data_IF_706777274500
#
_entry.id   IF_706777274500
#
_cell.length_a   1.000
_cell.length_b   1.000
_cell.length_c   1.000
_cell.angle_alpha   90.00
_cell.angle_beta   90.00
_cell.angle_gamma   90.00
#
_symmetry.space_group_name_H-M   'P 1'
#
loop_
_entity.id
_entity.type
_entity.pdbx_description
1 polymer ?
#
# COMPACT_ATOMS: atom_id res chain seq x y z
N UNK A 1 19.08 0.42 -13.49
CA UNK A 1 19.53 -1.24 -13.12
C UNK A 1 17.95 -1.68 -12.25
N UNK A 2 17.11 -2.05 -13.27
CA UNK A 2 15.77 -2.86 -12.63
C UNK A 2 16.50 -3.95 -11.52
N UNK A 3 16.54 -3.75 -10.33
CA UNK A 3 16.65 -5.24 -9.69
C UNK A 3 15.27 -5.78 -9.92
N UNK A 4 15.28 -6.77 -9.90
CA UNK A 4 14.74 -8.04 -9.89
C UNK A 4 14.34 -7.99 -8.73
N UNK A 5 12.84 -7.68 -8.45
CA UNK A 5 12.39 -8.55 -6.54
C UNK A 5 11.83 -9.67 -6.93
N UNK A 6 12.67 -10.60 -7.42
CA UNK A 6 12.73 -11.33 -7.73
C UNK A 6 12.72 -12.15 -6.13
N UNK A 7 12.59 -11.84 -4.75
CA UNK A 7 13.18 -12.29 -3.03
C UNK A 7 11.54 -11.83 -2.76
N UNK A 8 10.42 -11.23 -2.59
CA UNK A 8 9.73 -11.01 -2.01
C UNK A 8 8.15 -11.61 -2.04
N UNK A 9 7.76 -12.25 -3.27
CA UNK A 9 7.18 -13.77 -3.54
C UNK A 9 6.59 -15.03 -2.05
N UNK A 10 7.73 -14.77 -1.41
CA UNK A 10 7.29 -16.03 -0.41
C UNK A 10 6.51 -15.59 0.61
N UNK A 11 6.31 -13.93 0.70
CA UNK A 11 5.74 -13.59 2.33
C UNK A 11 6.30 -13.79 3.71
N UNK A 12 5.92 -13.22 4.90
CA UNK A 12 6.70 -13.34 5.89
C UNK A 12 6.76 -14.76 6.29
N UNK A 13 8.15 -15.01 7.00
CA UNK A 13 8.58 -16.29 7.30
C UNK A 13 8.29 -16.84 8.51
N UNK A 14 7.52 -15.45 9.73
CA UNK A 14 6.81 -16.10 10.73
C UNK A 14 5.68 -16.50 10.69
N UNK A 15 4.72 -15.50 9.99
CA UNK A 15 3.20 -15.74 9.77
C UNK A 15 2.62 -15.96 8.76
N UNK A 16 3.67 -15.63 7.47
CA UNK A 16 2.96 -16.31 6.49
C UNK A 16 2.34 -14.87 5.37
N UNK A 17 2.46 -14.24 6.21
CA UNK A 17 1.78 -12.70 5.67
C UNK A 17 2.23 -12.14 4.60
N UNK A 18 1.02 -12.02 3.19
CA UNK A 18 1.35 -11.28 1.98
C UNK A 18 0.48 -11.01 1.41
N UNK A 19 -0.19 -9.93 0.78
CA UNK A 19 -0.91 -9.03 0.25
C UNK A 19 -0.42 -8.06 -0.40
N UNK A 20 -1.06 -8.13 -1.82
CA UNK A 20 -0.85 -7.56 -3.16
C UNK A 20 0.76 -8.06 -3.97
N UNK A 21 0.98 -7.55 -5.13
CA UNK A 21 1.63 -7.52 -5.50
C UNK A 21 3.06 -6.52 -5.35
N UNK A 22 4.01 -6.97 -4.95
CA UNK A 22 5.33 -6.12 -4.41
C UNK A 22 5.58 -5.54 -6.00
N UNK A 23 5.29 -3.71 -5.51
CA UNK A 23 5.89 -3.00 -7.01
C UNK A 23 7.33 -1.86 -6.44
N UNK A 24 7.26 -1.89 -4.72
CA UNK A 24 8.87 -1.24 -4.57
C UNK A 24 9.47 -1.78 -3.33
N UNK A 25 10.60 -1.53 -3.32
CA UNK A 25 10.84 -2.15 -1.79
C UNK A 25 11.61 -0.45 -1.22
N UNK A 26 11.13 -0.14 -0.01
CA UNK A 26 10.97 1.06 0.67
C UNK A 26 12.45 0.92 1.87
N UNK A 27 12.28 1.79 3.42
CA UNK A 27 13.43 1.80 4.13
C UNK A 27 13.04 0.44 4.83
N UNK A 28 11.80 0.48 5.52
CA UNK A 28 11.61 -0.97 6.42
C UNK A 28 10.56 -1.76 5.95
N UNK A 29 10.48 -1.28 4.32
CA UNK A 29 8.89 -2.06 4.52
C UNK A 29 8.76 -2.18 2.50
N UNK A 30 7.91 -2.80 2.51
CA UNK A 30 7.62 -2.68 1.20
C UNK A 30 6.58 -2.49 0.63
N UNK A 31 6.25 -1.78 -0.66
CA UNK A 31 5.07 -1.19 -1.40
C UNK A 31 4.09 -2.25 -2.25
N UNK A 32 3.35 -2.88 -1.57
CA UNK A 32 2.53 -3.61 -2.31
C UNK A 32 0.75 -3.23 -3.24
N UNK A 33 1.21 -3.75 -4.50
CA UNK A 33 -0.53 -3.14 -4.89
C UNK A 33 -1.41 -4.13 -4.77
N UNK A 34 -2.52 -3.61 -4.75
CA UNK A 34 -3.80 -4.63 -4.45
C UNK A 34 -5.15 -4.18 -5.53
N UNK A 35 -5.40 -5.18 -6.55
CA UNK A 35 -5.75 -4.59 -7.63
C UNK A 35 -7.68 -4.95 -7.19
N UNK A 36 -7.96 -3.78 -6.96
CA UNK A 36 -9.48 -3.77 -6.49
C UNK A 36 -10.01 -2.31 -7.29
N UNK A 37 -10.99 -2.93 -7.76
CA UNK A 37 -12.00 -1.98 -9.20
C UNK A 37 -12.69 -1.27 -8.20
N UNK A 38 -13.07 -1.21 -6.99
CA UNK A 38 -13.46 0.03 -6.22
C UNK A 38 -12.70 0.77 -5.62
N UNK A 39 -11.22 0.40 -5.67
CA UNK A 39 -10.37 1.94 -5.23
C UNK A 39 -8.80 2.25 -6.20
N UNK A 40 -8.99 2.31 -6.97
CA UNK A 40 -8.56 1.95 -8.62
C UNK A 40 -6.71 2.89 -7.95
N UNK A 41 -5.78 2.26 -7.45
CA UNK A 41 -4.49 2.45 -7.03
C UNK A 41 -4.42 2.32 -5.54
N UNK A 42 -5.45 1.22 -5.30
CA UNK A 42 -5.47 0.63 -3.65
C UNK A 42 -3.71 0.11 -3.40
N UNK A 43 -3.05 0.36 -2.19
CA UNK A 43 -1.74 -0.46 -2.10
C UNK A 43 -2.16 -0.36 -0.63
N UNK A 44 -0.93 -1.47 -0.59
CA UNK A 44 -0.48 -2.17 1.34
C UNK A 44 0.95 -1.68 1.24
N UNK A 45 1.40 -1.21 2.57
CA UNK A 45 2.99 -0.97 3.05
C UNK A 45 3.15 -1.97 3.95
N UNK A 46 3.86 -3.28 3.80
CA UNK A 46 4.06 -4.31 4.24
C UNK A 46 5.53 -4.34 5.23
N UNK A 47 5.19 -3.57 6.34
CA UNK A 47 6.76 -3.79 7.69
C UNK A 47 7.53 -5.49 7.08
N UNK A 48 8.71 -5.10 6.77
CA UNK A 48 9.43 -6.38 6.58
C UNK A 48 9.89 -7.27 7.97
N UNK A 49 9.88 -6.37 9.02
CA UNK A 49 10.13 -6.98 10.23
C UNK A 49 8.81 -8.24 10.41
N UNK A 50 8.73 -9.15 10.91
CA UNK A 50 7.21 -9.96 11.52
C UNK A 50 7.07 -8.67 13.12
N UNK A 51 6.01 -8.14 13.16
CA UNK A 51 5.52 -7.49 14.26
C UNK A 51 4.14 -7.25 14.27
N UNK A 52 3.32 -7.62 15.44
CA UNK A 52 1.84 -8.03 15.22
C UNK A 52 1.27 -6.01 15.99
N UNK A 53 2.20 -5.55 17.06
CA UNK A 53 2.01 -4.26 17.00
C UNK A 53 2.76 -2.93 16.88
N UNK A 54 2.63 -1.65 16.75
CA UNK A 54 3.51 -0.74 16.50
C UNK A 54 4.14 -0.33 17.66
N UNK A 55 4.06 -0.69 18.98
CA UNK A 55 4.49 -0.62 20.13
C UNK A 55 5.81 -1.80 19.88
N UNK A 56 5.91 -2.52 19.46
CA UNK A 56 6.94 -3.51 19.72
C UNK A 56 7.91 -2.97 18.89
N UNK A 57 7.97 -2.07 18.01
CA UNK A 57 8.79 -1.77 17.14
C UNK A 57 10.18 -0.64 17.71
N UNK A 58 11.48 -1.03 17.45
CA UNK A 58 12.15 -0.44 17.68
C UNK A 58 11.69 1.50 17.13
N UNK A 59 12.07 2.87 18.17
CA UNK A 59 11.81 3.62 17.69
C UNK A 59 12.08 4.32 16.64
N UNK A 60 13.58 3.79 16.07
CA UNK A 60 13.63 4.11 14.78
C UNK A 60 12.78 3.15 13.55
N UNK A 61 12.88 2.08 13.45
CA UNK A 61 11.91 1.53 12.72
C UNK A 61 10.47 2.07 12.89
N UNK A 62 9.91 2.15 14.09
CA UNK A 62 8.54 2.75 13.72
C UNK A 62 8.78 4.50 13.08
N UNK A 63 9.59 4.88 13.14
CA UNK A 63 9.56 5.92 12.11
C UNK A 63 9.66 5.60 10.72
N UNK A 64 10.76 5.15 10.73
CA UNK A 64 11.20 4.41 9.00
C UNK A 64 9.35 4.40 8.64
N UNK A 65 9.16 2.94 9.35
CA UNK A 65 7.71 2.74 8.76
C UNK A 65 6.78 4.24 8.59
N UNK A 66 6.40 5.12 9.38
CA UNK A 66 5.98 6.36 9.38
C UNK A 66 6.31 6.87 7.77
N UNK A 67 7.57 6.85 7.69
CA UNK A 67 8.09 7.65 6.57
C UNK A 67 7.73 6.82 5.13
N UNK A 68 8.05 5.82 5.19
CA UNK A 68 7.58 4.47 3.97
C UNK A 68 5.92 4.86 4.03
N UNK A 69 5.23 5.12 4.80
CA UNK A 69 3.77 5.37 4.49
C UNK A 69 3.32 6.37 3.88
N UNK A 70 4.09 7.41 4.36
CA UNK A 70 3.48 9.22 3.90
C UNK A 70 4.41 9.11 2.66
N UNK A 71 5.24 8.11 2.02
CA UNK A 71 6.06 8.56 0.90
C UNK A 71 5.32 7.68 -0.25
N UNK A 72 4.68 6.36 0.35
CA UNK A 72 4.19 5.35 -0.59
C UNK A 72 2.55 6.54 -0.42
N UNK A 73 1.76 6.79 -0.06
CA UNK A 73 0.38 7.43 0.40
C UNK A 73 0.43 8.70 -0.90
N UNK A 74 1.58 9.31 -0.93
CA UNK A 74 1.61 10.85 -1.68
C UNK A 74 1.99 10.45 -3.34
N UNK A 75 2.23 9.06 -3.55
CA UNK A 75 2.53 8.88 -4.64
C UNK A 75 1.57 8.11 -5.20
N UNK A 76 0.37 7.75 -4.49
CA UNK A 76 -0.63 6.86 -4.98
C UNK A 76 -1.55 8.10 -4.85
N UNK A 77 -1.61 9.26 -4.15
CA UNK A 77 -2.36 10.08 -4.20
C UNK A 77 -2.35 10.77 -5.46
N UNK A 78 -0.94 11.38 -5.41
CA UNK A 78 -0.65 11.78 -7.53
C UNK A 78 -1.41 11.04 -8.48
N UNK A 79 -0.45 9.82 -8.29
CA UNK A 79 -0.71 8.87 -9.43
C UNK A 79 -2.18 8.61 -9.92
N UNK A 80 -2.98 8.55 -8.96
CA UNK A 80 -5.09 8.45 -9.31
C UNK A 80 -5.64 9.84 -8.91
N UNK A 81 -4.80 10.83 -8.58
CA UNK A 81 -5.68 11.92 -8.35
C UNK A 81 -6.96 12.20 -7.59
N UNK A 82 -6.77 11.28 -6.00
CA UNK A 82 -7.44 11.17 -5.35
C UNK A 82 -7.56 12.44 -4.41
N UNK A 83 -8.95 12.71 -4.02
CA UNK A 83 -9.66 13.83 -3.11
C UNK A 83 -8.82 13.67 -1.62
N UNK A 84 -8.89 12.40 -1.11
CA UNK A 84 -8.23 11.87 -0.09
C UNK A 84 -7.62 10.38 0.11
N UNK A 85 -6.42 10.25 1.13
CA UNK A 85 -5.83 9.28 1.55
C UNK A 85 -6.43 8.31 2.43
N UNK A 86 -7.31 7.46 2.77
CA UNK A 86 -7.33 6.55 3.95
C UNK A 86 -6.49 5.73 4.13
N UNK A 87 -5.50 5.84 5.59
CA UNK A 87 -4.70 5.09 6.13
C UNK A 87 -4.98 4.20 7.14
N UNK A 88 -5.32 2.62 7.19
CA UNK A 88 -5.77 1.47 7.55
C UNK A 88 -4.95 0.88 8.52
N UNK A 89 -4.24 0.87 9.68
CA UNK A 89 -3.76 -0.50 10.21
C UNK A 89 -4.59 -1.09 11.18
N UNK A 90 -4.98 -2.14 10.82
CA UNK A 90 -5.85 -2.69 11.34
C UNK A 90 -4.99 -4.16 12.10
N UNK A 91 -5.36 -5.45 11.23
CA UNK A 91 -4.26 -6.82 11.79
C UNK A 91 -5.20 -7.36 12.60
N UNK A 92 -6.56 -7.60 12.42
CA UNK A 92 -7.50 -8.11 13.23
C UNK A 92 -7.56 -9.47 12.87
N UNK A 93 -7.31 -9.90 11.28
CA UNK A 93 -7.09 -11.05 11.06
C UNK A 93 -5.95 -11.45 10.31
N UNK A 94 -4.82 -10.85 10.26
CA UNK A 94 -3.74 -10.61 9.91
C UNK A 94 -2.67 -10.14 10.66
N UNK A 95 -2.29 -10.87 11.60
CA UNK A 95 -1.60 -10.25 12.48
C UNK A 95 -0.23 -9.84 11.97
N UNK A 96 0.29 -8.94 11.31
CA UNK A 96 1.44 -8.20 10.70
C UNK A 96 1.44 -6.86 10.80
N UNK A 97 2.10 -6.08 11.09
CA UNK A 97 1.93 -4.55 10.82
C UNK A 97 2.28 -4.17 9.12
N UNK A 98 1.02 -3.98 8.96
CA UNK A 98 0.72 -3.47 7.40
C UNK A 98 0.07 -2.21 7.41
N UNK A 99 -0.12 -1.02 6.47
CA UNK A 99 -0.82 -0.62 6.28
C UNK A 99 -1.56 -0.02 4.67
N UNK A 100 -3.31 -0.50 4.78
CA UNK A 100 -4.01 -0.03 3.61
C UNK A 100 -4.08 1.41 3.43
N UNK A 101 -3.51 1.61 2.08
CA UNK A 101 -3.75 3.03 1.28
C UNK A 101 -4.70 2.88 0.14
N UNK A 102 -5.75 3.52 0.48
CA UNK A 102 -6.76 3.30 -0.41
C UNK A 102 -6.94 5.08 -0.31
N UNK A 103 -6.92 5.07 -1.83
CA UNK A 103 -7.51 6.41 -2.46
C UNK A 103 -8.53 6.36 -3.00
N UNK A 104 -9.27 7.57 -2.37
CA UNK A 104 -10.91 7.64 -2.11
C UNK A 104 -11.10 8.82 -3.98
N UNK A 105 -12.40 8.78 -4.18
CA UNK A 105 -12.34 9.54 -4.92
C UNK A 105 -14.06 9.94 -4.85
N UNK A 106 -14.29 11.45 -5.30
CA UNK A 106 -15.80 12.17 -5.22
C UNK A 106 -16.49 11.84 -5.90
N UNK A 107 -16.65 10.66 -7.02
CA UNK A 107 -17.33 10.07 -7.77
C UNK A 107 -17.66 8.56 -7.60
N UNK A 108 -16.61 8.03 -6.51
CA UNK A 108 -17.07 6.69 -6.10
C UNK A 108 -18.36 6.56 -5.20
N UNK A 109 -19.33 5.76 -4.87
CA UNK A 109 -20.58 5.39 -4.12
C UNK A 109 -20.74 5.97 -3.00
N UNK A 110 -19.80 6.07 -1.95
CA UNK A 110 -19.82 6.36 -0.71
C UNK A 110 -18.44 7.37 -0.83
N UNK A 111 -18.19 8.14 -1.00
CA UNK A 111 -16.47 8.52 -0.86
C UNK A 111 -16.26 9.31 0.77
N UNK A 112 -17.54 9.50 1.18
CA UNK A 112 -17.26 9.71 2.87
C UNK A 112 -17.59 8.91 4.09
N UNK A 113 -17.67 7.46 3.28
CA UNK A 113 -17.64 6.33 4.30
C UNK A 113 -16.58 5.93 4.04
N UNK A 114 -16.12 5.27 5.44
CA UNK A 114 -14.65 3.81 5.32
C UNK A 114 -14.81 3.07 4.47
N UNK A 115 -13.73 2.73 4.13
CA UNK A 115 -13.61 1.82 2.73
C UNK A 115 -14.66 0.45 2.98
N UNK A 116 -14.13 -0.08 4.43
CA UNK A 116 -14.97 -1.13 4.55
C UNK A 116 -16.37 -1.51 4.53
N UNK A 117 -16.84 0.13 4.27
CA UNK A 117 -18.25 0.23 4.35
C UNK A 117 -18.89 0.45 2.83
N UNK A 118 -17.82 -0.09 1.31
CA UNK A 118 -18.12 0.39 0.68
C UNK A 118 -19.01 -0.80 0.07
N UNK A 119 -20.60 0.03 -0.71
CA UNK A 119 -21.09 -1.15 -1.38
C UNK A 119 -21.45 -2.07 -2.19
N UNK A 120 -19.88 -1.95 -2.95
CA UNK A 120 -19.87 -2.56 -4.15
C UNK A 120 -18.82 -3.85 -3.96
N UNK A 121 -19.20 -4.96 -4.39
CA UNK A 121 -18.02 -6.22 -3.87
C UNK A 121 -16.67 -5.94 -4.99
N UNK A 122 -15.68 -6.90 -4.20
CA UNK A 122 -14.06 -6.72 -4.53
C UNK A 122 -14.29 -7.23 -5.77
N UNK A 123 -13.77 -6.76 -6.92
CA UNK A 123 -13.40 -7.44 -7.84
C UNK A 123 -11.79 -7.06 -8.53
N UNK A 124 -11.24 -7.74 -9.72
CA UNK A 124 -10.16 -6.99 -9.87
C UNK A 124 -9.76 -5.96 -10.80
N UNK A 125 -9.46 -4.96 -10.50
CA UNK A 125 -8.90 -4.00 -11.66
C UNK A 125 -8.59 -4.37 -12.99
N UNK A 126 -8.77 -4.06 -14.32
CA UNK A 126 -8.65 -4.48 -15.95
C UNK A 126 -6.76 -4.54 -15.81
N UNK A 127 -6.57 -5.11 -16.12
CA UNK A 127 -4.94 -5.70 -16.30
C UNK A 127 -4.18 -4.02 -16.76
N UNK A 128 -4.39 -3.77 -18.19
CA UNK A 128 -4.53 -2.77 -18.74
C UNK A 128 -4.23 -1.24 -17.57
N UNK A 129 -5.38 -1.12 -16.87
CA UNK A 129 -5.38 -0.01 -16.04
C UNK A 129 -4.72 -0.36 -14.71
N UNK A 130 -4.68 -1.68 -14.22
CA UNK A 130 -3.50 -1.69 -13.19
C UNK A 130 -2.28 -1.33 -13.67
N UNK A 131 -1.60 -2.04 -14.84
CA UNK A 131 -0.68 -1.72 -15.24
C UNK A 131 0.20 -0.02 -15.36
N UNK A 132 -0.95 0.62 -15.83
CA UNK A 132 -0.67 2.30 -16.24
C UNK A 132 -0.51 2.59 -14.12
N UNK A 133 -1.23 2.25 -13.59
CA UNK A 133 -1.05 2.90 -12.37
C UNK A 133 0.07 2.48 -11.55
N UNK A 134 0.50 1.68 -11.46
CA UNK A 134 1.43 1.12 -11.13
C UNK A 134 2.99 1.86 -11.74
N UNK A 135 3.06 1.76 -12.96
CA UNK A 135 4.01 2.66 -13.60
C UNK A 135 4.24 3.63 -12.73
N UNK A 136 2.89 4.43 -12.71
CA UNK A 136 2.55 5.86 -12.32
C UNK A 136 3.08 6.40 -10.94
N UNK A 137 2.83 5.31 -9.95
CA UNK A 137 3.06 5.24 -8.65
C UNK A 137 4.69 4.88 -8.80
N UNK A 138 5.47 3.99 -8.96
CA UNK A 138 6.65 3.83 -9.01
C UNK A 138 7.50 5.02 -9.93
N UNK A 139 7.27 5.39 -10.74
CA UNK A 139 7.93 7.04 -10.95
C UNK A 139 7.92 8.01 -9.81
N UNK A 140 6.97 8.50 -9.51
CA UNK A 140 6.05 9.30 -8.70
C UNK A 140 6.85 8.90 -7.17
N UNK A 141 7.42 7.66 -7.02
CA UNK A 141 7.60 7.24 -5.76
C UNK A 141 9.39 7.44 -5.66
N UNK A 142 9.78 7.45 -7.09
CA UNK A 142 11.40 7.72 -7.15
C UNK A 142 11.45 8.84 -7.33
N UNK A 143 10.70 9.91 -7.98
CA UNK A 143 10.43 11.42 -7.52
C UNK A 143 10.72 12.08 -6.30
N UNK A 144 9.47 11.96 -5.26
CA UNK A 144 9.87 11.97 -4.31
C UNK A 144 10.98 11.95 -3.14
N UNK A 145 11.95 11.20 -3.26
CA UNK A 145 13.42 11.39 -2.78
C UNK A 145 14.05 12.33 -3.09
N UNK A 146 14.00 13.28 -3.54
CA UNK A 146 14.51 14.80 -3.94
C UNK A 146 13.89 16.05 -3.16
N UNK A 147 13.05 15.93 -2.10
CA UNK A 147 12.37 16.78 -2.02
C UNK A 147 12.92 16.63 -0.02
#
# INVERSE_FOLDING_TARGET
MTQSLSGTAAGCDTCGFKLGEPIAKLEVSDLCFVSDHRFPGRCVVTLHQHATELFELSPSVRRAFADDVSRAARAVKLAVNSFKMNYEILGNAEPHVHCHLIPRQLDEPKPKVPAWLHPEAQAALAAGKAEEIKQRIVTLLGQASAA
#
